data_IF_248423799074
#
_entry.id   IF_248423799074
#
_cell.length_a   1.000
_cell.length_b   1.000
_cell.length_c   1.000
_cell.angle_alpha   90.00
_cell.angle_beta   90.00
_cell.angle_gamma   90.00
#
_symmetry.space_group_name_H-M   'P 1'
#
loop_
_entity.id
_entity.type
_entity.pdbx_description
1 polymer ?
#
# COMPACT_ATOMS: atom_id res chain seq x y z
N UNK A 1 39.57 2.41 43.73
CA UNK A 1 39.81 2.89 42.55
C UNK A 1 38.48 2.32 42.19
N UNK A 2 37.49 3.28 41.90
CA UNK A 2 35.97 2.68 41.88
C UNK A 2 35.89 2.31 39.68
N UNK A 3 35.97 1.52 39.33
CA UNK A 3 35.51 0.73 38.49
C UNK A 3 34.46 1.77 37.35
N UNK A 4 35.28 2.79 36.04
CA UNK A 4 34.64 3.51 35.30
C UNK A 4 33.78 3.04 34.00
N UNK A 5 33.81 1.83 33.74
CA UNK A 5 33.16 0.75 32.36
C UNK A 5 32.02 0.39 32.75
N UNK A 6 31.31 0.57 33.49
CA UNK A 6 30.00 0.22 34.22
C UNK A 6 28.81 1.69 33.97
N UNK A 7 29.17 2.08 32.94
CA UNK A 7 27.57 3.01 32.89
C UNK A 7 27.41 3.99 31.69
N UNK A 8 27.53 3.30 30.55
CA UNK A 8 27.60 3.28 28.89
C UNK A 8 25.92 2.77 28.61
N UNK A 9 25.45 1.92 29.22
CA UNK A 9 24.60 1.04 28.41
C UNK A 9 22.87 1.14 29.22
N UNK A 10 22.55 2.74 29.80
CA UNK A 10 20.90 2.49 29.96
C UNK A 10 20.43 3.75 29.13
N UNK A 11 20.64 4.76 28.40
CA UNK A 11 20.41 5.29 27.77
C UNK A 11 20.55 5.79 26.37
N UNK A 12 19.11 5.66 26.27
CA UNK A 12 18.88 6.24 24.66
C UNK A 12 17.65 5.29 23.74
N UNK A 13 16.59 4.75 23.89
CA UNK A 13 15.49 4.33 23.29
C UNK A 13 14.66 4.23 23.47
N UNK A 14 13.84 5.02 24.87
CA UNK A 14 12.46 5.29 25.67
C UNK A 14 11.82 5.99 24.28
N UNK A 15 12.76 7.49 24.39
CA UNK A 15 11.88 8.55 23.86
C UNK A 15 11.64 8.22 22.09
N UNK A 16 12.76 7.58 21.79
CA UNK A 16 12.45 7.04 20.00
C UNK A 16 10.76 6.15 20.23
N UNK A 17 10.80 4.93 20.70
CA UNK A 17 9.84 4.44 21.17
C UNK A 17 8.72 4.75 21.24
N UNK A 18 8.67 6.04 22.50
CA UNK A 18 7.63 7.05 22.44
C UNK A 18 7.10 7.64 21.10
N UNK A 19 7.81 8.66 20.26
CA UNK A 19 7.54 9.18 19.33
C UNK A 19 6.86 8.22 18.15
N UNK A 20 7.47 7.01 18.15
CA UNK A 20 7.01 6.34 16.99
C UNK A 20 5.90 5.90 16.94
N UNK A 21 5.24 5.56 18.51
CA UNK A 21 4.10 5.44 18.96
C UNK A 21 3.01 6.35 18.75
N UNK A 22 3.36 7.83 19.41
CA UNK A 22 2.71 8.81 19.27
C UNK A 22 2.20 9.77 17.25
N UNK A 23 3.55 9.16 16.40
CA UNK A 23 3.30 9.15 15.49
C UNK A 23 2.02 8.23 15.01
N UNK A 24 2.53 7.66 15.00
CA UNK A 24 1.45 5.87 14.60
C UNK A 24 -0.12 6.40 14.98
N UNK A 25 -0.31 6.92 16.09
CA UNK A 25 -1.63 6.93 16.54
C UNK A 25 -2.06 8.51 15.77
N UNK A 26 -1.03 9.59 15.76
CA UNK A 26 -1.71 10.52 14.84
C UNK A 26 -1.91 10.27 13.49
N UNK A 27 -0.80 9.79 13.14
CA UNK A 27 -1.52 8.75 11.61
C UNK A 27 -2.31 8.24 11.47
N UNK A 28 -2.80 7.36 12.13
CA UNK A 28 -3.86 7.14 12.14
C UNK A 28 -5.45 7.51 12.38
N UNK A 29 -5.14 8.78 12.62
CA UNK A 29 -6.24 10.01 12.46
C UNK A 29 -6.54 10.69 10.92
N UNK A 30 -5.59 10.14 10.16
CA UNK A 30 -5.38 10.98 8.69
C UNK A 30 -6.09 9.46 7.97
N UNK A 31 -7.11 9.46 7.83
CA UNK A 31 -8.14 8.67 6.61
C UNK A 31 -7.42 8.33 5.00
N UNK A 32 -7.26 6.91 5.12
CA UNK A 32 -6.79 6.84 3.89
C UNK A 32 -7.39 5.59 3.13
N UNK A 33 -7.35 5.62 1.69
CA UNK A 33 -8.09 4.76 0.78
C UNK A 33 -7.18 3.83 1.14
N UNK A 34 -7.60 2.29 0.35
CA UNK A 34 -7.10 0.98 0.51
C UNK A 34 -7.33 0.90 -0.64
N UNK A 35 -5.87 0.16 -1.16
CA UNK A 35 -5.76 -0.33 -2.46
C UNK A 35 -5.16 -1.75 -2.04
N UNK A 36 -5.05 -2.95 -3.06
CA UNK A 36 -4.17 -3.95 -3.23
C UNK A 36 -3.16 -3.59 -4.11
N UNK A 37 -1.62 -3.49 -3.75
CA UNK A 37 -0.80 -3.29 -4.80
C UNK A 37 -0.53 -4.81 -5.06
N UNK A 38 -0.31 -5.01 -6.65
CA UNK A 38 0.42 -6.57 -7.56
C UNK A 38 1.47 -6.08 -7.52
N UNK A 39 2.42 -7.07 -8.36
CA UNK A 39 3.40 -6.84 -8.89
C UNK A 39 3.80 -8.38 -9.20
N UNK A 40 4.68 -8.46 -10.60
CA UNK A 40 4.86 -9.79 -10.89
C UNK A 40 6.40 -10.05 -10.26
N UNK A 41 6.84 -11.54 -10.09
CA UNK A 41 8.14 -11.81 -9.45
C UNK A 41 8.67 -12.54 -10.77
N UNK A 42 10.38 -12.82 -10.52
CA UNK A 42 10.59 -13.02 -11.31
C UNK A 42 10.73 -14.78 -11.72
N UNK A 43 9.60 -15.28 -11.19
CA UNK A 43 9.41 -16.63 -11.83
C UNK A 43 7.43 -16.48 -12.42
N UNK A 44 7.14 -15.64 -12.46
CA UNK A 44 6.04 -15.28 -13.89
C UNK A 44 4.77 -15.11 -12.67
N UNK A 45 5.04 -15.14 -11.47
CA UNK A 45 3.77 -15.54 -10.43
C UNK A 45 3.33 -14.28 -10.00
N UNK A 46 2.09 -13.48 -9.94
CA UNK A 46 1.71 -12.49 -9.08
C UNK A 46 1.84 -12.82 -7.82
N UNK A 47 2.69 -11.78 -6.90
CA UNK A 47 2.88 -11.06 -6.08
C UNK A 47 1.43 -9.90 -5.44
N UNK A 48 1.14 -9.73 -3.65
CA UNK A 48 0.48 -8.51 -3.76
C UNK A 48 0.13 -8.05 -2.14
N UNK A 49 0.47 -6.86 -1.66
CA UNK A 49 -0.02 -6.50 -0.45
C UNK A 49 -1.07 -5.15 -0.34
N UNK A 50 -1.50 -5.48 0.78
CA UNK A 50 -2.56 -4.11 0.94
C UNK A 50 -1.70 -2.89 1.19
N UNK A 51 -2.05 -2.05 0.67
CA UNK A 51 -1.29 -0.73 0.75
C UNK A 51 -2.28 0.80 1.25
N UNK A 52 -2.37 1.42 2.18
CA UNK A 52 -2.63 2.86 1.69
C UNK A 52 -1.55 3.97 2.20
N UNK A 53 -0.47 3.39 1.95
CA UNK A 53 0.90 4.75 2.12
C UNK A 53 1.24 5.45 0.37
N UNK A 54 0.21 6.04 0.04
CA UNK A 54 -0.25 6.13 -1.74
C UNK A 54 0.28 8.09 -1.68
N UNK A 55 0.32 8.28 -2.45
CA UNK A 55 0.25 9.48 -3.14
C UNK A 55 0.39 10.00 -4.89
N UNK A 56 -0.60 10.56 -5.18
CA UNK A 56 -0.21 11.28 -6.68
C UNK A 56 1.14 12.17 -6.86
N UNK A 57 1.81 12.25 -7.34
CA UNK A 57 2.61 13.18 -7.68
C UNK A 57 2.65 14.55 -8.64
N UNK A 58 2.11 14.05 -10.26
CA UNK A 58 2.30 15.17 -11.29
C UNK A 58 1.08 14.11 -11.96
N UNK A 59 0.39 15.20 -12.61
CA UNK A 59 -0.59 14.15 -13.56
C UNK A 59 0.61 14.70 -15.40
N UNK A 60 1.26 15.69 -15.63
CA UNK A 60 2.36 15.62 -16.96
C UNK A 60 3.65 15.11 -16.52
N UNK A 61 3.81 13.90 -16.89
CA UNK A 61 2.99 12.80 -17.27
C UNK A 61 2.47 12.32 -15.11
N UNK A 62 1.41 11.50 -15.85
CA UNK A 62 0.66 11.08 -14.95
C UNK A 62 1.22 10.06 -13.89
N UNK A 63 2.02 10.41 -12.55
CA UNK A 63 3.00 9.75 -11.36
C UNK A 63 2.36 9.81 -10.41
N UNK A 64 2.66 8.42 -9.81
CA UNK A 64 2.01 7.83 -8.31
C UNK A 64 3.14 7.87 -7.38
N UNK A 65 3.21 7.56 -6.55
CA UNK A 65 4.53 7.40 -5.27
C UNK A 65 3.84 6.31 -4.27
N UNK A 66 4.39 5.00 -4.20
CA UNK A 66 4.27 4.58 -3.39
C UNK A 66 5.12 3.39 -2.28
N UNK A 67 4.79 3.50 -0.57
CA UNK A 67 5.89 3.12 0.09
C UNK A 67 5.60 1.12 0.62
N UNK A 68 6.35 0.48 0.68
CA UNK A 68 6.53 -0.62 1.09
C UNK A 68 7.79 -1.09 1.76
N UNK A 69 7.35 -1.92 2.67
CA UNK A 69 8.51 -2.34 3.93
C UNK A 69 9.56 -2.49 2.85
N UNK A 70 10.99 -3.08 3.10
CA UNK A 70 11.88 -3.49 2.71
C UNK A 70 11.67 -5.08 2.80
N UNK A 71 10.72 -5.47 3.67
CA UNK A 71 10.77 -7.45 4.26
C UNK A 71 9.81 -8.24 3.22
N UNK A 72 8.95 -7.25 2.60
CA UNK A 72 7.59 -7.71 1.71
C UNK A 72 8.31 -8.41 0.93
N UNK A 73 7.44 -9.52 0.59
CA UNK A 73 8.07 -10.06 -1.31
C UNK A 73 7.35 -9.66 -1.87
N UNK A 74 6.14 -8.66 -1.27
CA UNK A 74 5.38 -7.64 -2.96
C UNK A 74 6.68 -6.73 -3.53
N UNK A 75 7.26 -6.54 -2.10
CA UNK A 75 8.26 -5.36 -2.62
C UNK A 75 9.45 -5.89 -3.08
N UNK A 76 9.74 -7.18 -3.55
CA UNK A 76 11.01 -7.63 -4.11
C UNK A 76 10.17 -8.22 -5.35
N UNK A 77 8.98 -8.14 -5.63
CA UNK A 77 8.81 -8.72 -6.77
C UNK A 77 8.67 -7.07 -7.92
N UNK A 78 8.36 -5.88 -7.48
CA UNK A 78 8.20 -4.44 -7.64
C UNK A 78 9.91 -4.23 -8.05
N UNK A 79 10.73 -4.55 -7.31
CA UNK A 79 12.23 -4.80 -7.81
C UNK A 79 12.86 -5.75 -8.94
N UNK A 80 12.00 -5.88 -8.41
CA UNK A 80 12.73 -7.00 -10.39
C UNK A 80 11.96 -7.37 -11.24
N UNK A 81 10.57 -6.59 -11.23
CA UNK A 81 10.24 -6.51 -12.31
C UNK A 81 10.02 -4.96 -13.05
N UNK A 82 10.46 -3.91 -11.83
CA UNK A 82 10.46 -2.97 -12.21
C UNK A 82 9.28 -2.44 -12.58
N UNK A 83 7.67 -2.71 -12.33
CA UNK A 83 6.62 -2.13 -12.49
C UNK A 83 5.23 -3.09 -11.08
N UNK A 84 4.43 -2.23 -11.14
CA UNK A 84 3.46 -2.44 -10.20
C UNK A 84 2.00 -2.42 -10.57
N UNK A 85 1.10 -2.89 -10.27
CA UNK A 85 -0.55 -2.77 -10.43
C UNK A 85 -1.25 -1.72 -9.36
N UNK A 86 -1.90 -1.06 -9.65
CA UNK A 86 -2.06 -0.56 -7.97
C UNK A 86 -4.36 -0.52 -8.02
N UNK A 87 -4.95 -1.95 -7.39
CA UNK A 87 -5.95 -2.14 -7.40
C UNK A 87 -6.64 -0.78 -6.39
N UNK A 88 -8.20 -0.41 -6.56
CA UNK A 88 -8.50 0.76 -5.58
C UNK A 88 -9.65 -0.09 -4.75
N UNK A 89 -9.99 -0.22 -3.33
CA UNK A 89 -11.60 -1.09 -3.25
C UNK A 89 -12.29 -0.64 -2.56
N UNK A 90 -13.15 -0.94 -2.99
CA UNK A 90 -14.59 -0.77 -2.46
C UNK A 90 -14.70 -1.31 -1.11
N UNK A 91 -16.12 -0.65 -0.54
CA UNK A 91 -16.13 -1.13 1.06
C UNK A 91 -16.66 -2.85 1.14
N UNK A 92 -17.11 -3.18 0.38
CA UNK A 92 -17.64 -4.87 0.36
C UNK A 92 -16.23 -5.39 -0.14
N UNK A 93 -15.22 -5.13 -0.39
CA UNK A 93 -13.51 -5.75 -0.22
C UNK A 93 -12.71 -6.07 0.52
N UNK A 94 -13.71 -6.31 2.33
CA UNK A 94 -12.99 -6.03 3.53
C UNK A 94 -12.00 -7.16 3.20
N UNK A 95 -12.65 -8.28 2.76
CA UNK A 95 -12.19 -9.57 3.34
C UNK A 95 -10.34 -9.87 2.00
N UNK A 96 -10.80 -9.46 1.26
CA UNK A 96 -9.60 -9.35 -0.17
C UNK A 96 -8.55 -8.20 0.60
N UNK A 97 -8.79 -7.06 1.34
CA UNK A 97 -7.76 -6.20 1.85
C UNK A 97 -7.14 -6.69 2.77
N UNK A 98 -7.64 -7.80 4.03
CA UNK A 98 -7.33 -8.61 5.17
C UNK A 98 -6.21 -9.88 4.86
N UNK A 99 -6.68 -10.33 3.26
CA UNK A 99 -6.07 -11.45 3.04
C UNK A 99 -4.73 -11.09 2.54
N UNK A 100 -4.64 -9.58 2.15
CA UNK A 100 -3.27 -8.92 1.75
C UNK A 100 -3.10 -7.78 2.45
N UNK A 101 -2.90 -8.03 3.89
CA UNK A 101 -2.71 -7.55 4.55
C UNK A 101 -1.97 -8.40 5.94
N UNK A 102 -2.15 -9.69 5.08
CA UNK A 102 -2.06 -10.92 6.14
C UNK A 102 -1.95 -11.89 6.80
N UNK A 103 -3.37 -11.46 6.93
CA UNK A 103 -4.82 -12.47 7.56
C UNK A 103 -4.69 -14.25 6.97
N UNK A 104 -3.83 -14.04 5.71
CA UNK A 104 -3.65 -14.93 4.83
C UNK A 104 -2.03 -15.13 4.86
N UNK A 105 -1.27 -16.56 5.34
CA UNK A 105 0.00 -16.34 5.13
C UNK A 105 0.64 -16.83 4.30
N UNK A 106 0.07 -17.81 3.30
CA UNK A 106 0.01 -18.37 1.96
C UNK A 106 -0.16 -17.57 1.25
N UNK A 107 0.89 -17.10 0.00
CA UNK A 107 0.73 -15.95 -0.66
C UNK A 107 -0.10 -16.40 -2.17
N UNK A 108 -0.25 -17.44 -2.53
CA UNK A 108 -0.57 -17.67 -3.62
C UNK A 108 -2.46 -18.14 -3.37
N UNK A 109 -2.75 -18.20 -1.92
CA UNK A 109 -4.51 -18.26 -1.69
C UNK A 109 -4.89 -16.86 -0.99
N UNK A 110 -4.33 -15.60 -1.40
CA UNK A 110 -4.38 -14.32 -1.15
C UNK A 110 -4.99 -14.46 -2.74
N UNK A 111 -4.81 -14.91 -3.84
CA UNK A 111 -5.46 -14.86 -5.12
C UNK A 111 -6.39 -15.46 -5.28
N UNK A 112 -6.59 -16.50 -4.42
CA UNK A 112 -7.88 -17.56 -4.47
C UNK A 112 -8.93 -16.05 -4.22
N UNK A 113 -8.99 -15.09 -3.43
CA UNK A 113 -10.05 -14.58 -2.43
C UNK A 113 -11.11 -14.00 -3.77
N UNK A 114 -10.49 -13.65 -5.06
CA UNK A 114 -11.24 -12.86 -6.40
C UNK A 114 -10.51 -13.23 -7.16
N UNK A 115 -11.76 -12.82 -8.96
CA UNK A 115 -10.71 -12.60 -9.85
C UNK A 115 -9.81 -11.73 -10.18
N UNK A 116 -8.97 -12.45 -10.71
CA UNK A 116 -7.71 -11.22 -11.42
C UNK A 116 -7.52 -11.49 -12.70
N UNK A 117 -7.32 -10.44 -13.30
CA UNK A 117 -6.56 -10.51 -15.23
C UNK A 117 -5.38 -10.33 -14.76
N UNK A 118 -4.31 -11.29 -15.33
CA UNK A 118 -2.97 -11.31 -15.93
C UNK A 118 -2.51 -10.31 -16.74
N UNK A 119 -1.60 -9.09 -16.16
CA UNK A 119 -1.14 -8.21 -17.36
C UNK A 119 0.77 -7.78 -16.64
N UNK A 120 0.87 -7.02 -17.63
CA UNK A 120 2.83 -7.11 -18.09
C UNK A 120 3.07 -6.62 -16.42
N UNK A 121 2.55 -5.83 -15.70
CA UNK A 121 2.91 -5.11 -14.75
C UNK A 121 2.35 -5.72 -13.38
N UNK A 122 1.76 -6.63 -13.32
CA UNK A 122 1.02 -7.51 -12.67
C UNK A 122 -0.29 -8.71 -12.37
N UNK A 123 -1.07 -8.18 -11.23
CA UNK A 123 -2.54 -8.26 -11.85
C UNK A 123 -3.62 -7.35 -11.37
N UNK A 124 -4.97 -7.24 -12.18
CA UNK A 124 -5.78 -6.73 -12.08
C UNK A 124 -6.82 -7.23 -11.31
N UNK A 125 -7.24 -6.55 -10.37
CA UNK A 125 -8.77 -7.34 -9.59
C UNK A 125 -9.71 -6.57 -10.38
N UNK A 126 -10.65 -7.58 -10.68
CA UNK A 126 -11.78 -7.63 -11.91
C UNK A 126 -12.60 -6.96 -11.00
N UNK A 127 -13.26 -7.19 -9.91
CA UNK A 127 -13.66 -6.22 -9.25
C UNK A 127 -13.33 -4.76 -8.48
N UNK A 128 -12.33 -4.14 -8.56
CA UNK A 128 -11.40 -3.20 -8.35
C UNK A 128 -12.55 -1.99 -8.69
N UNK A 129 -12.64 -0.67 -7.71
CA UNK A 129 -13.61 0.37 -8.21
C UNK A 129 -12.56 1.19 -9.19
N UNK A 130 -11.17 0.73 -9.37
CA UNK A 130 -10.37 1.19 -10.47
C UNK A 130 -8.94 0.85 -10.75
N UNK A 131 -8.08 0.88 -11.52
CA UNK A 131 -6.49 0.24 -11.44
C UNK A 131 -5.73 0.82 -12.03
N UNK A 132 -4.80 1.61 -11.21
CA UNK A 132 -3.44 2.22 -12.40
C UNK A 132 -2.36 0.92 -12.60
N UNK A 133 -2.06 0.87 -13.55
CA UNK A 133 -0.84 0.16 -13.96
C UNK A 133 0.52 1.05 -14.23
N UNK A 134 1.57 0.46 -13.58
CA UNK A 134 3.00 1.61 -13.36
C UNK A 134 4.14 1.01 -13.73
N UNK A 135 4.94 1.73 -14.34
CA UNK A 135 6.24 1.52 -14.32
C UNK A 135 7.48 2.48 -13.59
N UNK A 136 8.14 1.71 -12.89
CA UNK A 136 8.71 2.13 -11.77
C UNK A 136 10.32 3.40 -12.37
N UNK A 137 9.58 4.44 -11.83
CA UNK A 137 10.94 5.72 -12.60
C UNK A 137 12.50 5.56 -12.09
N UNK A 138 11.55 5.48 -10.50
CA UNK A 138 12.66 5.83 -9.38
C UNK A 138 11.96 5.17 -7.96
N UNK A 139 13.52 4.34 -7.20
CA UNK A 139 12.82 3.59 -5.84
C UNK A 139 14.10 4.13 -5.23
N UNK A 140 13.80 4.45 -3.64
CA UNK A 140 14.47 5.31 -2.54
C UNK A 140 14.38 4.45 -1.57
N UNK A 141 15.34 3.96 -0.98
CA UNK A 141 15.33 3.57 0.00
C UNK A 141 15.28 4.35 1.67
N UNK A 142 14.41 3.95 2.42
CA UNK A 142 13.97 4.85 3.66
C UNK A 142 13.86 4.39 4.64
N UNK A 143 15.13 4.28 5.45
CA UNK A 143 15.26 3.22 6.50
C UNK A 143 14.64 1.78 6.22
N UNK A 144 13.39 1.63 7.39
CA UNK A 144 12.63 -0.01 6.86
C UNK A 144 12.24 0.02 5.63
N UNK A 145 11.75 0.84 5.21
CA UNK A 145 11.01 1.32 3.67
C UNK A 145 11.46 1.49 2.57
N UNK A 146 10.83 0.72 1.46
CA UNK A 146 11.09 1.72 0.03
C UNK A 146 10.06 2.01 -0.73
N UNK A 147 10.72 3.63 -1.38
CA UNK A 147 9.82 4.60 -1.91
C UNK A 147 10.24 4.08 -3.60
N UNK A 148 8.77 4.36 -4.12
CA UNK A 148 8.75 3.80 -5.61
C UNK A 148 7.62 4.66 -6.09
N UNK A 149 8.35 5.42 -7.06
CA UNK A 149 7.74 6.68 -8.00
C UNK A 149 7.49 6.23 -9.22
N UNK A 150 6.19 5.75 -9.58
CA UNK A 150 5.41 5.00 -10.72
C UNK A 150 4.96 6.21 -11.89
N UNK A 151 5.47 5.88 -13.15
CA UNK A 151 4.44 6.26 -14.07
C UNK A 151 3.38 5.56 -14.44
N UNK A 152 2.07 6.32 -14.70
CA UNK A 152 1.01 5.41 -15.07
C UNK A 152 1.34 5.38 -16.27
N UNK A 153 1.08 4.34 -16.41
CA UNK A 153 1.29 3.76 -17.92
C UNK A 153 -0.16 2.98 -18.53
N UNK A 154 -1.05 2.52 -17.81
CA UNK A 154 -2.57 2.46 -18.41
C UNK A 154 -3.51 2.60 -16.81
N UNK A 155 -4.62 3.19 -17.22
CA UNK A 155 -5.37 3.08 -15.92
C UNK A 155 -6.69 3.19 -16.49
N UNK A 156 -7.29 2.12 -15.40
CA UNK A 156 -8.88 2.06 -15.96
C UNK A 156 -9.80 1.96 -14.98
N UNK A 157 -11.43 2.54 -14.86
CA UNK A 157 -12.29 2.23 -14.16
C UNK A 157 -12.79 0.78 -14.25
N UNK A 158 -12.58 0.14 -12.96
CA UNK A 158 -13.98 -1.29 -13.16
C UNK A 158 -15.26 -0.88 -13.32
N UNK A 159 -15.72 -2.02 -14.24
CA UNK A 159 -16.93 -2.61 -14.39
C UNK A 159 -18.20 -2.04 -13.56
N UNK A 160 -17.88 -2.40 -12.39
CA UNK A 160 -18.94 -2.35 -11.04
C UNK A 160 -18.80 -0.65 -10.97
N UNK A 161 -20.35 -0.28 -10.81
CA UNK A 161 -20.51 1.20 -10.36
C UNK A 161 -19.70 1.60 -8.94
N UNK A 162 -19.06 2.58 -9.36
CA UNK A 162 -18.45 3.29 -7.92
C UNK A 162 -19.03 2.55 -6.51
N UNK A 163 -18.92 1.67 -6.14
CA UNK A 163 -18.84 1.46 -4.59
C UNK A 163 -18.44 2.88 -3.58
N UNK A 164 -19.33 2.65 -2.67
CA UNK A 164 -18.21 3.33 -1.42
C UNK A 164 -16.86 3.13 -0.92
N UNK A 165 -15.96 3.80 -1.49
CA UNK A 165 -14.55 3.48 -0.98
C UNK A 165 -14.17 2.88 0.26
N UNK A 166 -13.27 1.96 0.56
CA UNK A 166 -12.38 1.23 1.60
C UNK A 166 -11.75 2.02 2.19
N UNK A 167 -11.50 2.72 3.18
CA UNK A 167 -10.99 3.81 3.91
C UNK A 167 -10.00 2.93 4.63
N UNK A 168 -9.00 3.28 5.99
CA UNK A 168 -8.46 2.55 6.81
C UNK A 168 -8.16 4.18 7.43
N UNK A 169 -8.73 3.98 8.57
CA UNK A 169 -9.14 5.25 9.71
C UNK A 169 -8.74 4.29 11.11
N UNK A 170 -8.14 5.01 11.69
CA UNK A 170 -7.63 4.37 13.46
C UNK A 170 -7.44 3.15 13.17
N UNK A 171 -6.38 2.72 12.14
CA UNK A 171 -6.19 1.31 12.16
C UNK A 171 -7.46 0.07 11.86
N UNK A 172 -8.51 1.04 11.56
CA UNK A 172 -10.03 -0.20 11.14
C UNK A 172 -10.12 0.19 9.77
N UNK A 173 -10.48 -0.92 8.91
CA UNK A 173 -11.12 -0.77 7.69
C UNK A 173 -12.64 -0.49 8.10
N UNK A 174 -12.60 0.94 7.68
CA UNK A 174 -14.39 1.65 7.55
C UNK A 174 -14.32 1.98 6.12
N UNK A 175 -15.83 2.46 6.51
CA UNK A 175 -16.85 2.43 5.34
C UNK A 175 -17.78 4.29 5.06
N UNK A 176 -17.06 4.60 4.11
CA UNK A 176 -17.96 5.92 4.80
C UNK A 176 -19.89 5.95 4.34
N UNK A 177 -20.17 6.72 5.22
CA UNK A 177 -21.61 6.31 5.85
C UNK A 177 -22.12 7.51 5.08
N UNK A 178 -22.00 8.49 5.06
CA UNK A 178 -22.63 10.10 4.48
C UNK A 178 -21.30 10.67 3.79
N UNK A 179 -21.67 11.72 2.46
CA UNK A 179 -20.80 12.46 2.19
C UNK A 179 -21.64 13.66 2.52
N UNK A 180 -20.65 15.06 2.70
CA UNK A 180 -20.97 16.45 2.88
C UNK A 180 -21.30 17.14 1.55
N UNK A 181 -22.45 17.64 1.74
CA UNK A 181 -23.17 18.32 0.52
C UNK A 181 -22.26 19.45 0.32
N UNK A 182 -21.08 19.42 0.26
CA UNK A 182 -19.67 20.16 -0.54
C UNK A 182 -18.63 19.50 -1.15
N UNK A 183 -18.56 21.00 -2.89
CA UNK A 183 -17.03 20.08 -2.88
C UNK A 183 -16.29 20.97 -2.97
N UNK A 184 -15.02 20.66 -3.21
CA UNK A 184 -13.91 21.11 -3.73
C UNK A 184 -13.52 21.54 -4.92
N UNK A 185 -13.61 23.18 -5.55
CA UNK A 185 -13.53 23.42 -6.94
C UNK A 185 -12.74 22.93 -7.36
N UNK A 186 -13.34 22.17 -9.06
CA UNK A 186 -12.27 21.60 -10.38
C UNK A 186 -11.41 22.40 -10.34
#
# INVERSE_FOLDING_TARGET
MTDASLLESEISSEPEVELATTARAILGNLPTGVMVLTSRGASGKAYGATVNSFASVTLDPPTLLISLVSTSRTRQAVSESGAFVLNILSADQIEIAKAFAGSESDHTRRFETATWQDVEEGAVLSSAVASFRCRTLHSIRVATHRLYVGEVVDAAWGDAAPGEPLVSYRRSLFVPSERADWSIGQ
#
